data_IF_172937237329
#
_entry.id   IF_172937237329
#
_cell.length_a   1.000
_cell.length_b   1.000
_cell.length_c   1.000
_cell.angle_alpha   90.00
_cell.angle_beta   90.00
_cell.angle_gamma   90.00
#
_symmetry.space_group_name_H-M   'P 1'
#
loop_
_entity.id
_entity.type
_entity.pdbx_description
1 polymer ?
#
# COMPACT_ATOMS: atom_id res chain seq x y z
N UNK A 1 -9.87 -11.77 -4.53
CA UNK A 1 -10.70 -10.51 -4.19
C UNK A 1 -9.90 -9.19 -3.55
N UNK A 2 -9.94 -8.27 -3.58
CA UNK A 2 -9.46 -7.19 -2.77
C UNK A 2 -10.29 -6.40 -1.94
N UNK A 3 -9.39 -6.73 -0.54
CA UNK A 3 -10.30 -6.00 0.67
C UNK A 3 -9.55 -4.44 1.03
N UNK A 4 -10.05 -3.63 1.68
CA UNK A 4 -9.17 -2.47 2.23
C UNK A 4 -8.87 -3.06 3.61
N UNK A 5 -7.15 -2.76 3.42
CA UNK A 5 -6.40 -3.11 4.64
C UNK A 5 -6.81 -1.50 5.70
N UNK A 6 -7.12 -2.04 6.60
CA UNK A 6 -7.40 -0.95 7.69
C UNK A 6 -6.35 -1.15 8.94
N UNK A 7 -5.33 -1.79 8.62
CA UNK A 7 -5.03 -2.73 10.07
C UNK A 7 -2.88 -1.96 9.03
N UNK A 8 -2.98 -1.47 7.74
CA UNK A 8 -1.54 -1.31 6.80
C UNK A 8 -0.86 0.53 7.99
N UNK A 9 0.36 0.06 8.68
CA UNK A 9 0.62 1.85 8.44
C UNK A 9 2.38 1.83 8.53
N UNK A 10 3.23 2.95 7.70
CA UNK A 10 4.48 2.57 7.72
C UNK A 10 5.05 3.38 9.03
N UNK A 11 6.23 2.42 9.22
CA UNK A 11 6.70 3.23 10.34
C UNK A 11 7.91 3.25 9.87
N UNK A 12 8.23 4.15 11.05
CA UNK A 12 9.62 5.36 11.26
C UNK A 12 10.72 4.22 11.87
N UNK A 13 11.79 4.18 11.26
CA UNK A 13 13.00 2.84 11.69
C UNK A 13 14.48 4.06 11.25
N UNK A 14 15.21 4.51 12.83
CA UNK A 14 16.05 4.24 12.57
C UNK A 14 16.71 5.61 13.24
N UNK A 15 17.90 5.22 13.85
CA UNK A 15 18.27 6.20 14.60
C UNK A 15 19.05 7.32 14.50
N UNK A 16 19.81 7.38 12.74
CA UNK A 16 20.62 8.27 12.49
C UNK A 16 20.11 8.19 11.20
N UNK A 17 19.18 7.54 10.48
CA UNK A 17 18.79 7.47 9.04
C UNK A 17 17.01 6.98 9.32
N UNK A 18 16.24 8.37 9.38
CA UNK A 18 14.72 7.50 9.39
C UNK A 18 14.20 7.11 7.80
N UNK A 19 13.89 5.57 8.35
CA UNK A 19 13.66 5.06 6.86
C UNK A 19 12.33 4.27 7.28
N UNK A 20 11.58 4.32 6.13
CA UNK A 20 10.12 3.65 6.07
C UNK A 20 9.58 2.61 5.92
N UNK A 21 9.33 1.60 6.64
CA UNK A 21 8.79 0.28 6.35
C UNK A 21 7.49 0.67 6.39
N UNK A 22 6.94 -0.44 5.92
CA UNK A 22 5.36 -0.87 5.70
C UNK A 22 5.12 -2.18 6.53
N UNK A 23 4.02 -1.71 7.54
CA UNK A 23 3.83 -3.00 9.03
C UNK A 23 2.37 -2.83 8.33
N UNK A 24 1.91 -4.84 8.51
CA UNK A 24 0.59 -4.74 8.27
C UNK A 24 0.51 -6.10 9.29
N UNK A 25 -0.16 -5.84 10.19
CA UNK A 25 -0.68 -7.26 10.94
C UNK A 25 0.58 -8.32 11.80
N UNK A 26 1.52 -7.64 12.02
CA UNK A 26 2.55 -7.77 12.77
C UNK A 26 3.81 -8.54 12.14
N UNK A 27 3.55 -8.09 10.82
CA UNK A 27 4.32 -8.67 9.02
C UNK A 27 4.79 -7.15 9.21
N UNK A 28 6.00 -7.38 8.82
CA UNK A 28 6.80 -5.97 8.33
C UNK A 28 7.64 -5.84 7.01
N UNK A 29 7.32 -5.17 5.68
CA UNK A 29 7.64 -5.29 5.04
C UNK A 29 8.85 -5.00 4.78
N UNK A 30 10.01 -6.47 3.80
CA UNK A 30 11.65 -6.01 3.81
C UNK A 30 12.13 -4.81 3.09
N UNK A 31 10.87 -4.20 2.47
CA UNK A 31 11.29 -3.02 1.71
C UNK A 31 11.47 -1.99 2.38
N UNK A 32 13.11 -1.40 2.78
CA UNK A 32 13.25 0.22 3.55
C UNK A 32 12.62 0.79 2.62
N UNK A 33 12.28 1.96 2.74
CA UNK A 33 12.06 3.28 1.94
C UNK A 33 12.89 4.34 2.28
N UNK A 34 14.06 5.00 1.90
CA UNK A 34 14.51 6.45 2.23
C UNK A 34 13.38 7.13 2.28
N UNK A 35 13.33 8.26 2.94
CA UNK A 35 12.52 9.54 2.68
C UNK A 35 12.55 9.59 1.16
N UNK A 36 13.14 9.95 0.89
CA UNK A 36 12.97 10.55 -0.66
C UNK A 36 12.08 9.36 -1.79
N UNK A 37 12.40 7.92 -1.33
CA UNK A 37 11.64 6.64 -1.69
C UNK A 37 10.51 6.95 -1.44
N UNK A 38 10.39 6.77 0.00
CA UNK A 38 8.77 7.10 0.76
C UNK A 38 8.30 8.05 -0.11
N UNK A 39 8.57 9.87 -0.29
CA UNK A 39 7.93 10.71 -0.76
C UNK A 39 7.65 10.27 -2.10
N UNK A 40 8.59 9.84 -2.88
CA UNK A 40 8.37 9.28 -4.85
C UNK A 40 7.15 8.18 -4.39
N UNK A 41 7.07 7.10 -3.42
CA UNK A 41 5.94 6.25 -3.36
C UNK A 41 4.35 6.75 -3.14
N UNK A 42 4.55 8.13 -2.22
CA UNK A 42 3.22 9.23 -2.17
C UNK A 42 2.88 9.66 -2.95
N UNK A 43 3.73 10.13 -4.05
CA UNK A 43 3.26 10.62 -5.32
C UNK A 43 3.10 9.76 -6.24
N UNK A 44 3.32 8.89 -6.16
CA UNK A 44 3.01 7.48 -7.41
C UNK A 44 1.51 7.11 -6.97
N UNK A 45 1.80 6.60 -5.47
CA UNK A 45 0.25 6.20 -4.76
C UNK A 45 -1.12 6.81 -5.45
N UNK A 46 -0.74 8.65 -5.61
CA UNK A 46 -1.87 9.60 -5.54
C UNK A 46 -2.50 9.10 -7.02
N UNK A 47 -1.56 8.30 -7.87
CA UNK A 47 -2.25 8.18 -9.85
C UNK A 47 -2.24 6.77 -9.64
N UNK A 48 -1.65 5.83 -9.45
CA UNK A 48 -1.40 4.21 -9.52
C UNK A 48 -1.42 3.60 -8.26
N UNK A 49 -1.87 2.72 -8.18
CA UNK A 49 -1.86 1.63 -7.11
C UNK A 49 0.17 0.92 -7.23
N UNK A 50 0.21 1.58 -6.05
CA UNK A 50 1.87 0.63 -5.75
C UNK A 50 1.76 -0.14 -4.94
N UNK A 51 2.29 -1.29 -5.35
CA UNK A 51 3.01 -1.88 -4.53
C UNK A 51 3.85 -2.20 -3.17
N UNK A 52 3.32 -2.45 -2.39
CA UNK A 52 4.28 -1.85 -0.64
C UNK A 52 4.63 -3.94 -0.41
N UNK A 53 4.17 -4.41 -0.59
CA UNK A 53 4.10 -5.79 0.21
C UNK A 53 3.60 -6.84 -0.89
N UNK A 54 4.17 -8.04 -0.85
CA UNK A 54 3.80 -9.61 -1.44
C UNK A 54 3.62 -10.86 -0.41
N UNK A 55 2.88 -11.18 -0.07
CA UNK A 55 2.79 -12.70 0.27
C UNK A 55 2.83 -13.78 -0.48
N UNK A 56 4.60 -13.90 -0.61
CA UNK A 56 4.05 -15.83 -0.91
C UNK A 56 3.64 -16.97 -0.44
N UNK A 57 3.76 -17.02 0.70
CA UNK A 57 3.44 -18.55 2.12
C UNK A 57 1.54 -18.09 1.57
N UNK A 58 0.84 -16.79 1.29
CA UNK A 58 -0.59 -16.65 1.68
C UNK A 58 -1.03 -16.05 0.34
N UNK A 59 -0.65 -15.95 -0.22
CA UNK A 59 -0.58 -15.21 -1.92
C UNK A 59 -1.19 -14.19 -2.05
N UNK A 60 -0.58 -13.09 -0.96
CA UNK A 60 -1.87 -11.71 -0.85
C UNK A 60 -0.72 -10.78 -1.10
N UNK A 61 -1.20 -9.71 -1.74
CA UNK A 61 -0.26 -8.60 -2.18
C UNK A 61 -0.86 -7.17 -1.53
N UNK A 62 -0.30 -6.64 -0.86
CA UNK A 62 -0.91 -5.46 -0.55
C UNK A 62 -0.23 -3.63 -1.61
N UNK A 63 -1.01 -3.37 -1.64
CA UNK A 63 -1.00 -2.14 -2.18
C UNK A 63 -1.59 -0.96 -1.68
N UNK A 64 -0.81 0.26 -2.09
CA UNK A 64 -1.24 1.32 -1.49
C UNK A 64 -1.64 2.05 -2.81
N UNK A 65 -2.73 3.24 -2.30
CA UNK A 65 -3.28 3.86 -3.70
C UNK A 65 -4.49 4.72 -2.60
N UNK A 66 -4.28 6.00 -2.95
CA UNK A 66 -4.83 7.53 -2.44
C UNK A 66 -5.06 7.40 -1.10
N UNK A 67 -3.73 6.82 0.05
CA UNK A 67 -3.05 6.90 0.98
C UNK A 67 -3.96 6.08 1.72
N UNK A 68 -5.05 4.92 1.48
CA UNK A 68 -5.56 3.75 1.45
C UNK A 68 -4.85 2.55 1.22
N UNK A 69 -4.20 1.49 2.06
CA UNK A 69 -4.60 0.58 1.86
C UNK A 69 -5.04 -0.97 1.23
N UNK A 70 -4.99 -1.36 0.25
CA UNK A 70 -6.05 -2.79 -0.30
C UNK A 70 -4.84 -3.98 -0.06
N UNK A 71 -5.27 -5.25 0.29
CA UNK A 71 -5.02 -6.35 0.03
C UNK A 71 -5.62 -6.86 -1.11
N UNK A 72 -5.24 -7.95 -1.85
CA UNK A 72 -5.59 -9.01 -2.69
C UNK A 72 -5.11 -10.20 -2.47
N UNK A 73 -5.97 -11.21 -2.93
CA UNK A 73 -5.19 -12.52 -2.65
C UNK A 73 -6.43 -13.14 -3.94
N UNK A 74 -6.35 -12.84 -4.95
CA UNK A 74 -6.84 -13.53 -5.97
C UNK A 74 -5.23 -13.37 -7.35
N UNK A 75 -4.37 -12.48 -6.94
CA UNK A 75 -3.57 -12.56 -8.16
C UNK A 75 -4.26 -11.26 -8.63
N UNK A 76 -5.16 -10.44 -8.49
CA UNK A 76 -5.23 -9.18 -9.32
C UNK A 76 -4.16 -7.84 -9.49
N UNK A 77 -4.41 -7.36 -10.53
CA UNK A 77 -3.41 -6.02 -11.08
C UNK A 77 -3.77 -5.18 -10.14
N UNK A 78 -2.72 -4.04 -10.16
CA UNK A 78 -2.94 -2.95 -9.90
C UNK A 78 -4.28 -2.30 -10.67
N UNK A 79 -4.44 -2.62 -11.60
CA UNK A 79 -5.51 -2.08 -12.71
C UNK A 79 -6.96 -2.55 -11.24
N UNK A 80 -6.89 -3.64 -11.41
CA UNK A 80 -8.07 -4.02 -10.28
C UNK A 80 -8.25 -3.66 -9.35
N UNK A 81 -7.15 -3.17 -8.46
CA UNK A 81 -7.12 -2.66 -6.61
C UNK A 81 -7.61 -1.25 -7.48
N UNK A 82 -7.03 -0.56 -8.45
CA UNK A 82 -7.60 0.82 -8.63
C UNK A 82 -8.93 1.25 -8.88
N UNK A 83 -9.46 -0.05 -10.05
CA UNK A 83 -11.15 -0.09 -10.27
C UNK A 83 -11.59 -0.11 -9.04
N UNK A 84 -11.37 -1.11 -8.28
CA UNK A 84 -11.87 -1.05 -6.82
C UNK A 84 -12.18 0.12 -5.64
N UNK A 85 -10.79 0.81 -5.50
CA UNK A 85 -10.92 1.85 -5.36
C UNK A 85 -11.67 2.88 -5.41
N UNK A 86 -11.73 3.07 -6.84
CA UNK A 86 -12.34 3.91 -7.78
C UNK A 86 -14.20 3.78 -7.80
N UNK A 87 -14.29 2.28 -7.90
CA UNK A 87 -15.98 1.81 -7.81
C UNK A 87 -16.39 2.23 -6.33
N UNK A 88 -15.35 2.30 -5.58
CA UNK A 88 -16.72 2.92 -4.09
C UNK A 88 -16.99 4.21 -4.35
N UNK A 89 -18.86 4.30 -4.12
CA UNK A 89 -19.11 5.18 -4.11
C UNK A 89 -18.74 6.16 -3.32
N UNK A 90 -17.91 6.73 -3.18
CA UNK A 90 -18.06 8.64 -2.53
C UNK A 90 -16.61 9.17 -2.72
N UNK A 91 -16.19 10.31 -3.26
CA UNK A 91 -16.76 11.72 -3.05
C UNK A 91 -17.33 12.08 -3.90
N UNK A 92 -17.84 12.01 -4.79
CA UNK A 92 -18.80 13.61 -5.62
C UNK A 92 -18.33 15.02 -4.64
N UNK A 93 -17.28 15.19 -4.11
CA UNK A 93 -18.03 16.58 -3.75
C UNK A 93 -17.51 17.44 -5.11
N UNK A 94 -19.15 18.04 -5.05
CA UNK A 94 -19.70 19.30 -6.29
C UNK A 94 -19.00 20.66 -5.17
#
# INVERSE_FOLDING_TARGET
>A
MIRKEKKGNFVESGTFSTKYQFSVNKKISQAKLSKAKYNSLLKIQSFDPVKIMTDQEKGRTWWMFQEDFYVENEGLTGDDVKAFALEKPGKKTK
#
